data_IF_586015971354
#
_entry.id   IF_586015971354
#
_cell.length_a   1.000
_cell.length_b   1.000
_cell.length_c   1.000
_cell.angle_alpha   90.00
_cell.angle_beta   90.00
_cell.angle_gamma   90.00
#
_symmetry.space_group_name_H-M   'P 1'
#
loop_
_entity.id
_entity.type
_entity.pdbx_description
1 polymer ?
#
# COMPACT_ATOMS: atom_id res chain seq x y z
N UNK A 1 -15.98 9.63 -3.65
CA UNK A 1 -14.59 9.74 -3.67
C UNK A 1 -13.40 8.89 -2.28
N UNK A 2 -12.80 7.78 -3.03
CA UNK A 2 -12.41 7.04 -1.87
C UNK A 2 -11.34 7.75 -1.24
N UNK A 3 -11.29 7.99 0.22
CA UNK A 3 -10.83 9.15 0.92
C UNK A 3 -10.07 7.91 1.64
N UNK A 4 -8.32 7.64 1.72
CA UNK A 4 -7.61 6.50 2.25
C UNK A 4 -7.62 6.71 3.98
N UNK A 5 -7.97 8.02 4.22
CA UNK A 5 -8.35 7.72 6.13
C UNK A 5 -9.71 7.43 6.35
N UNK A 6 -10.61 6.71 5.38
CA UNK A 6 -11.87 6.07 6.00
C UNK A 6 -12.07 4.66 5.96
N UNK A 7 -10.36 3.93 5.45
CA UNK A 7 -9.97 2.83 5.37
C UNK A 7 -9.61 2.46 7.04
N UNK A 8 -8.74 3.50 7.71
CA UNK A 8 -8.83 2.92 9.10
C UNK A 8 -9.46 3.83 10.48
N UNK A 9 -9.54 3.02 11.43
CA UNK A 9 -10.10 3.34 12.38
C UNK A 9 -9.04 4.71 13.12
N UNK A 10 -9.50 5.71 13.49
CA UNK A 10 -8.93 6.94 13.72
C UNK A 10 -8.52 7.09 15.39
N UNK A 11 -8.79 5.92 16.03
CA UNK A 11 -8.64 5.55 17.38
C UNK A 11 -7.47 4.57 17.99
N UNK A 12 -7.05 3.91 16.62
CA UNK A 12 -6.21 2.90 16.51
C UNK A 12 -4.72 2.88 16.16
N UNK A 13 -3.67 2.90 16.30
CA UNK A 13 -2.42 3.45 15.56
C UNK A 13 -2.14 2.09 14.33
N UNK A 14 -1.63 2.48 13.46
CA UNK A 14 -1.35 1.78 12.12
C UNK A 14 -0.81 0.12 12.63
N UNK A 15 -0.09 0.14 13.95
CA UNK A 15 0.56 -1.08 14.34
C UNK A 15 -0.99 -2.05 14.70
N UNK A 16 -1.58 -1.25 15.47
CA UNK A 16 -2.68 -1.85 16.03
C UNK A 16 -3.26 -3.00 14.67
N UNK A 17 -4.00 -1.93 13.43
CA UNK A 17 -4.47 -2.72 12.48
C UNK A 17 -3.77 -3.44 11.73
N UNK A 18 -2.43 -2.92 11.69
CA UNK A 18 -1.66 -4.19 10.96
C UNK A 18 -1.66 -5.95 11.80
N UNK A 19 -1.53 -5.91 13.21
CA UNK A 19 -1.19 -6.64 14.11
C UNK A 19 -3.01 -7.56 13.95
N UNK A 20 -4.42 -6.46 13.53
CA UNK A 20 -5.24 -7.19 14.10
C UNK A 20 -5.41 -7.79 12.37
N UNK A 21 -4.85 -7.38 11.43
CA UNK A 21 -5.07 -8.14 9.91
C UNK A 21 -4.22 -9.35 10.30
N UNK A 22 -3.18 -9.42 10.37
CA UNK A 22 -2.67 -10.68 10.88
C UNK A 22 -2.88 -11.36 11.40
N UNK A 23 -3.34 -11.01 13.00
CA UNK A 23 -4.46 -11.93 13.30
C UNK A 23 -5.75 -12.61 12.75
N UNK A 24 -6.74 -12.13 12.10
CA UNK A 24 -7.70 -12.34 11.64
C UNK A 24 -7.38 -13.32 10.11
N UNK A 25 -6.14 -13.32 9.59
CA UNK A 25 -5.53 -14.38 8.77
C UNK A 25 -4.46 -15.01 9.49
N UNK A 26 -4.43 -15.50 10.48
CA UNK A 26 -3.87 -16.60 11.60
C UNK A 26 -2.67 -16.30 11.21
N UNK A 27 -1.74 -15.26 10.47
CA UNK A 27 -0.23 -14.72 10.27
C UNK A 27 0.62 -14.61 11.41
N UNK A 28 1.48 -14.71 11.40
CA UNK A 28 2.62 -13.83 12.33
C UNK A 28 2.24 -12.25 12.63
N UNK A 29 2.27 -12.39 13.65
CA UNK A 29 1.67 -10.42 14.01
C UNK A 29 2.92 -10.27 14.99
N UNK A 30 3.79 -10.62 14.47
CA UNK A 30 5.36 -10.04 15.33
C UNK A 30 5.94 -8.49 15.08
N UNK A 31 6.41 -7.98 15.57
CA UNK A 31 7.21 -6.72 14.92
C UNK A 31 8.15 -7.00 13.80
N UNK A 32 8.63 -7.66 13.68
CA UNK A 32 9.75 -8.49 12.73
C UNK A 32 8.68 -8.60 11.26
N UNK A 33 7.45 -8.70 11.22
CA UNK A 33 7.13 -9.08 9.89
C UNK A 33 6.05 -7.69 9.79
N UNK A 34 5.52 -7.31 10.72
CA UNK A 34 4.90 -5.70 10.66
C UNK A 34 6.35 -5.22 10.11
N UNK A 35 6.61 -4.38 10.56
CA UNK A 35 8.61 -4.19 10.01
C UNK A 35 8.31 -3.83 9.10
N UNK A 36 8.81 -5.26 8.47
CA UNK A 36 8.82 -5.37 6.92
C UNK A 36 8.42 -5.55 6.26
N UNK A 37 6.92 -5.68 6.47
CA UNK A 37 5.76 -5.04 5.45
C UNK A 37 6.13 -3.54 5.12
N UNK A 38 6.08 -2.94 6.58
CA UNK A 38 5.92 -1.35 5.93
C UNK A 38 7.74 -0.85 5.18
N UNK A 39 8.18 -1.79 5.33
CA UNK A 39 9.53 -1.31 4.52
C UNK A 39 9.48 -1.54 2.87
N UNK A 40 8.41 -3.08 3.03
CA UNK A 40 8.37 -3.22 1.99
C UNK A 40 7.89 -2.18 0.78
N UNK A 41 7.03 -1.09 1.43
CA UNK A 41 6.21 -0.48 0.91
C UNK A 41 6.82 0.86 0.97
N UNK A 42 8.04 0.96 1.36
CA UNK A 42 9.21 2.25 0.96
C UNK A 42 8.28 3.65 1.98
N UNK A 43 7.76 3.00 3.19
CA UNK A 43 7.89 3.60 4.17
C UNK A 43 8.89 3.40 5.34
N UNK A 44 9.67 4.51 5.10
CA UNK A 44 11.46 4.68 6.26
C UNK A 44 10.34 4.89 8.06
N UNK A 45 11.97 4.46 8.60
CA UNK A 45 11.59 4.42 9.87
C UNK A 45 10.31 3.42 10.36
N UNK A 46 9.98 2.29 9.65
CA UNK A 46 8.63 1.49 10.16
C UNK A 46 8.24 1.35 10.92
N UNK A 47 9.27 1.40 12.34
CA UNK A 47 9.16 1.53 13.80
C UNK A 47 8.26 2.46 14.57
N UNK A 48 8.71 3.36 14.00
CA UNK A 48 7.93 4.98 14.20
C UNK A 48 6.70 5.15 13.20
N UNK A 49 6.72 4.55 11.75
CA UNK A 49 5.02 4.74 11.61
C UNK A 49 4.22 3.42 11.87
N UNK A 50 4.16 2.79 12.61
CA UNK A 50 3.61 1.57 13.15
C UNK A 50 3.22 2.11 14.41
N UNK A 51 3.92 3.41 15.17
CA UNK A 51 3.26 4.07 15.71
C UNK A 51 2.19 5.12 15.93
N UNK A 52 2.54 5.88 14.46
CA UNK A 52 1.29 6.93 14.12
C UNK A 52 -0.21 6.34 14.29
N UNK A 53 -1.19 7.04 14.30
CA UNK A 53 -2.37 7.11 14.04
C UNK A 53 -2.76 7.46 12.71
N UNK A 54 -3.87 7.24 12.03
CA UNK A 54 -4.15 7.81 10.42
C UNK A 54 -4.16 9.01 10.30
N UNK A 55 -4.46 10.01 11.16
CA UNK A 55 -4.91 11.16 10.88
C UNK A 55 -3.29 11.80 10.95
N UNK A 56 -2.57 11.39 11.43
CA UNK A 56 -1.07 12.08 11.85
C UNK A 56 -0.10 11.47 10.39
N UNK A 57 -0.79 10.33 9.42
CA UNK A 57 -0.51 10.28 8.41
C UNK A 57 -0.54 11.32 6.92
N UNK A 58 0.46 11.67 6.46
CA UNK A 58 -0.25 12.35 4.95
C UNK A 58 -1.25 11.12 3.89
N UNK A 59 -1.85 11.71 3.12
CA UNK A 59 -2.83 10.77 2.27
C UNK A 59 -1.65 10.07 1.53
N UNK A 60 -0.27 9.77 0.96
CA UNK A 60 0.34 8.83 0.35
C UNK A 60 0.80 8.25 1.27
N UNK A 61 1.42 8.75 2.27
CA UNK A 61 1.63 7.57 3.69
C UNK A 61 0.49 6.62 3.82
N UNK A 62 -0.85 7.22 3.76
CA UNK A 62 -1.62 6.37 3.75
C UNK A 62 -2.11 5.11 2.93
N UNK A 63 -1.64 5.49 1.86
CA UNK A 63 -2.06 4.53 0.47
C UNK A 63 -0.61 3.55 0.76
N UNK A 64 0.09 4.11 0.98
CA UNK A 64 1.15 3.17 0.98
C UNK A 64 0.87 2.44 2.29
N UNK A 65 0.54 2.50 3.19
CA UNK A 65 -0.09 2.12 4.38
C UNK A 65 -1.18 0.25 4.19
N UNK A 66 -2.29 1.08 2.95
CA UNK A 66 -2.86 0.20 2.54
C UNK A 66 -2.23 -0.50 1.61
N UNK A 67 -1.13 -0.56 1.22
CA UNK A 67 -0.68 -1.18 -0.10
C UNK A 67 -0.10 -2.70 1.16
N UNK A 68 0.79 -1.56 2.28
CA UNK A 68 1.45 -2.97 2.84
C UNK A 68 0.08 -3.74 3.71
N UNK A 69 -0.74 -3.20 4.30
CA UNK A 69 -1.71 -4.16 4.71
C UNK A 69 -2.30 -5.48 3.48
N UNK A 70 -2.29 -4.89 2.36
CA UNK A 70 -2.52 -6.13 1.25
C UNK A 70 -1.33 -6.88 1.25
N UNK A 71 -0.56 -6.44 1.36
CA UNK A 71 0.69 -7.05 1.50
C UNK A 71 1.08 -7.86 2.06
N UNK A 72 1.09 -7.72 3.60
CA UNK A 72 0.32 -8.66 4.70
C UNK A 72 -0.67 -9.62 4.44
N UNK A 73 -1.75 -9.41 4.27
CA UNK A 73 -3.01 -10.21 3.84
C UNK A 73 -2.77 -11.15 2.90
N UNK A 74 -1.59 -11.08 1.95
CA UNK A 74 -1.91 -12.48 0.70
C UNK A 74 -2.39 -12.58 -0.46
N UNK A 75 -3.57 -11.45 -0.42
CA UNK A 75 -4.10 -11.46 -1.19
C UNK A 75 -3.91 -11.19 -2.59
N UNK A 76 -4.32 -12.34 -3.58
CA UNK A 76 -4.12 -12.60 -5.02
C UNK A 76 -4.64 -11.87 -5.66
N UNK A 77 -5.24 -11.09 -5.34
CA UNK A 77 -5.80 -9.53 -6.56
C UNK A 77 -5.94 -8.60 -5.54
N UNK A 78 -5.47 -7.54 -6.31
CA UNK A 78 -5.50 -5.88 -6.00
C UNK A 78 -6.24 -5.48 -6.62
N UNK A 79 -7.40 -5.00 -6.15
CA UNK A 79 -8.61 -3.77 -6.83
C UNK A 79 -8.81 -2.78 -6.55
N UNK A 80 -7.93 -1.92 -7.01
CA UNK A 80 -7.53 -0.63 -6.88
C UNK A 80 -8.27 0.67 -7.98
N UNK A 81 -9.44 1.23 -6.71
CA UNK A 81 -10.16 1.89 -7.89
C UNK A 81 -9.49 3.56 -7.59
N UNK A 82 -8.54 3.75 -8.75
CA UNK A 82 -8.22 5.03 -8.46
C UNK A 82 -6.92 5.66 -7.29
N UNK A 83 -6.47 4.32 -7.47
CA UNK A 83 -4.99 4.49 -6.24
C UNK A 83 -4.20 5.55 -5.81
N UNK A 84 -4.31 6.36 -7.21
CA UNK A 84 -3.39 7.92 -7.02
C UNK A 84 -3.76 9.22 -7.16
N UNK A 85 -5.64 9.09 -7.13
CA UNK A 85 -6.06 10.43 -7.33
C UNK A 85 -5.54 11.02 -5.72
N UNK A 86 -5.32 12.41 -6.41
CA UNK A 86 -4.91 13.35 -5.30
C UNK A 86 -3.45 13.42 -4.61
N UNK A 87 -2.17 12.52 -5.65
CA UNK A 87 -0.84 12.66 -5.53
C UNK A 87 -0.24 12.85 -6.77
N UNK A 88 0.94 13.71 -6.21
CA UNK A 88 1.80 14.26 -7.27
C UNK A 88 2.31 13.38 -7.95
N UNK A 89 2.56 13.56 -9.30
CA UNK A 89 2.95 13.07 -10.24
C UNK A 89 4.23 11.88 -10.23
N UNK A 90 5.20 12.06 -9.27
CA UNK A 90 6.47 11.80 -8.60
C UNK A 90 6.01 10.60 -7.64
N UNK A 91 5.00 11.19 -6.70
CA UNK A 91 4.33 9.79 -5.83
C UNK A 91 3.50 9.32 -6.69
N UNK A 92 2.45 9.12 -7.95
CA UNK A 92 2.07 8.55 -8.27
C UNK A 92 2.78 7.49 -8.92
N UNK A 93 3.76 7.22 -9.21
CA UNK A 93 5.28 6.39 -10.01
C UNK A 93 5.79 5.66 -9.28
N UNK A 94 5.65 6.11 -7.86
CA UNK A 94 6.54 5.67 -6.69
C UNK A 94 5.53 4.27 -6.55
N UNK A 95 4.52 5.09 -6.58
CA UNK A 95 3.53 3.83 -6.21
C UNK A 95 3.10 2.87 -6.73
N UNK A 96 2.98 3.26 -8.42
CA UNK A 96 2.97 2.25 -9.82
C UNK A 96 3.86 0.96 -9.72
N UNK A 97 5.27 1.82 -9.45
CA UNK A 97 6.60 0.98 -9.64
C UNK A 97 6.34 0.10 -8.28
N UNK A 98 6.06 0.47 -7.36
CA UNK A 98 5.75 -0.52 -5.82
C UNK A 98 4.72 -1.73 -6.37
N UNK A 99 3.63 -1.35 -6.59
CA UNK A 99 2.53 -2.20 -7.21
C UNK A 99 3.17 -3.48 -7.77
N UNK A 100 3.62 -2.70 -9.12
CA UNK A 100 4.55 -3.72 -10.06
C UNK A 100 5.62 -4.79 -9.46
N UNK A 101 6.19 -3.71 -8.28
CA UNK A 101 7.54 -4.79 -7.82
C UNK A 101 6.70 -6.30 -6.75
N UNK A 102 5.70 -5.69 -6.26
CA UNK A 102 4.81 -6.76 -5.23
C UNK A 102 3.80 -7.93 -6.10
N UNK A 103 3.54 -7.42 -7.20
CA UNK A 103 2.50 -8.22 -8.24
C UNK A 103 3.55 -9.46 -8.68
N UNK A 104 4.95 -8.62 -9.18
CA UNK A 104 6.03 -9.95 -9.76
C UNK A 104 6.66 -10.57 -8.83
N UNK A 105 7.22 -10.11 -7.89
CA UNK A 105 7.36 -11.53 -7.07
C UNK A 105 6.30 -12.02 -5.98
N UNK A 106 5.32 -11.71 -5.95
CA UNK A 106 4.29 -12.73 -5.48
C UNK A 106 3.69 -13.31 -6.44
N UNK A 107 3.61 -13.32 -7.89
CA UNK A 107 2.54 -13.67 -9.15
C UNK A 107 1.53 -13.57 -8.48
N UNK A 108 0.79 -12.27 -8.52
CA UNK A 108 -0.11 -11.98 -8.40
C UNK A 108 -1.33 -11.23 -9.54
N UNK A 109 -2.31 -11.48 -9.50
CA UNK A 109 -3.28 -10.86 -10.56
C UNK A 109 -4.33 -9.80 -10.40
N UNK A 110 -3.75 -8.32 -10.80
CA UNK A 110 -4.44 -7.32 -10.77
C UNK A 110 -5.58 -7.23 -11.54
N UNK A 111 -6.61 -7.18 -11.35
CA UNK A 111 -7.68 -6.60 -12.10
C UNK A 111 -7.86 -5.02 -12.50
N UNK A 112 -7.22 -4.74 -13.03
CA UNK A 112 -7.09 -3.19 -13.76
C UNK A 112 -7.66 -2.72 -14.62
N UNK A 113 -8.43 -1.87 -15.32
CA UNK A 113 -9.06 -1.56 -16.85
C UNK A 113 -7.06 -1.69 -17.74
N UNK A 114 -7.59 -2.96 -18.55
CA UNK A 114 -6.52 -2.29 -20.08
C UNK A 114 -5.90 -1.50 -19.97
N UNK A 115 -6.64 -0.23 -19.97
CA UNK A 115 -6.71 1.14 -20.56
C UNK A 115 -5.69 2.08 -19.55
N UNK A 116 -5.67 1.71 -18.33
CA UNK A 116 -4.33 2.56 -17.37
C UNK A 116 -3.28 1.63 -17.46
N UNK A 117 -3.23 0.60 -17.66
CA UNK A 117 -2.08 -0.39 -17.56
C UNK A 117 -1.16 0.27 -19.27
N UNK A 118 -2.31 -0.10 -20.31
CA UNK A 118 -1.51 0.44 -21.73
C UNK A 118 -1.01 2.09 -21.25
N UNK A 119 -1.54 3.08 -20.94
CA UNK A 119 -1.47 4.18 -20.41
C UNK A 119 0.08 4.31 -19.73
N UNK A 120 0.20 3.71 -18.65
CA UNK A 120 1.33 3.33 -18.29
C UNK A 120 2.31 2.86 -18.33
N UNK A 121 2.42 2.37 -19.42
CA UNK A 121 3.61 1.28 -20.31
C UNK A 121 4.04 2.43 -21.03
N UNK A 122 2.92 3.52 -21.66
CA UNK A 122 3.18 4.27 -22.92
C UNK A 122 4.17 5.60 -22.00
N UNK A 123 3.76 5.98 -20.99
CA UNK A 123 3.92 6.73 -20.33
C UNK A 123 5.78 6.58 -19.57
N UNK A 124 6.00 5.25 -19.33
CA UNK A 124 7.43 4.83 -18.94
C UNK A 124 8.28 4.83 -20.18
N UNK A 125 7.40 4.70 -21.37
CA UNK A 125 8.40 4.90 -22.46
C UNK A 125 8.79 6.26 -22.81
N UNK A 126 8.14 7.20 -22.73
CA UNK A 126 7.69 8.67 -22.95
C UNK A 126 8.75 9.36 -22.56
N UNK A 127 8.87 9.10 -21.38
CA UNK A 127 9.42 9.92 -19.93
C UNK A 127 10.57 8.77 -19.90
N UNK A 128 11.83 8.96 -20.04
CA UNK A 128 13.13 8.20 -19.49
C UNK A 128 14.30 9.27 -19.71
#
# INVERSE_FOLDING_TARGET
MQNPRSAFNPLHTMHTHARETCLALGKPADDATLTAAIEAVGLENAARVLKLYPFEMSGGMLQRMMIAMAVLCESPFIIADEPTTDLDVVAQARILDLLESIMQNKRRECCWSPMIWALWRVWRMTWR
#
